data_IF_584851562314
#
_entry.id   IF_584851562314
#
_cell.length_a   1.000
_cell.length_b   1.000
_cell.length_c   1.000
_cell.angle_alpha   90.00
_cell.angle_beta   90.00
_cell.angle_gamma   90.00
#
_symmetry.space_group_name_H-M   'P 1'
#
loop_
_entity.id
_entity.type
_entity.pdbx_description
1 polymer ?
#
# COMPACT_ATOMS: atom_id res chain seq x y z
N UNK A 1 23.21 12.43 6.30
CA UNK A 1 23.39 12.99 5.12
C UNK A 1 22.32 13.31 4.47
N UNK A 2 21.56 14.69 5.01
CA UNK A 2 20.12 14.93 4.39
C UNK A 2 20.23 16.05 3.67
N UNK A 3 20.93 16.84 2.85
CA UNK A 3 20.49 17.73 2.28
C UNK A 3 20.59 17.51 1.02
N UNK A 4 20.60 16.66 0.34
CA UNK A 4 20.87 16.44 -1.13
C UNK A 4 19.39 16.07 -1.90
N UNK A 5 18.03 15.06 -1.28
CA UNK A 5 17.23 14.58 -1.67
C UNK A 5 15.63 15.13 -1.90
N UNK A 6 15.73 15.40 -3.62
CA UNK A 6 14.52 16.36 -3.92
C UNK A 6 13.48 15.27 -3.02
N UNK A 7 12.00 16.16 -2.15
CA UNK A 7 11.14 15.28 -1.72
C UNK A 7 10.19 15.05 -3.30
N UNK A 8 9.65 13.92 -2.99
CA UNK A 8 8.03 13.26 -3.84
C UNK A 8 7.31 12.92 -2.85
N UNK A 9 5.67 13.38 -2.97
CA UNK A 9 5.12 12.87 -2.18
C UNK A 9 4.23 11.28 -2.59
N UNK A 10 4.06 10.60 -2.14
CA UNK A 10 3.17 9.36 -2.39
C UNK A 10 1.75 9.40 -1.40
N UNK A 11 0.72 9.03 -1.68
CA UNK A 11 -0.38 9.17 -1.62
C UNK A 11 -1.35 7.89 -1.46
N UNK A 12 -1.52 7.55 -0.73
CA UNK A 12 -2.51 5.77 -0.30
C UNK A 12 -4.01 6.26 0.02
N UNK A 13 -5.13 5.85 -0.62
CA UNK A 13 -6.22 5.59 0.13
C UNK A 13 -5.83 4.55 1.47
N UNK A 14 -7.27 4.58 2.51
CA UNK A 14 -8.11 3.26 3.18
C UNK A 14 -7.58 2.52 2.42
N UNK A 15 -8.04 2.12 0.94
CA UNK A 15 -8.14 0.92 0.44
C UNK A 15 -6.51 0.09 0.62
N UNK A 16 -5.66 0.66 0.20
CA UNK A 16 -4.47 0.67 0.27
C UNK A 16 -3.87 -0.59 1.61
N UNK A 17 -3.62 -1.91 1.54
CA UNK A 17 -3.10 -2.61 2.19
C UNK A 17 -1.61 -2.10 3.27
N UNK A 18 -0.96 -0.88 2.44
CA UNK A 18 0.35 -0.92 3.20
C UNK A 18 0.00 -0.09 4.77
N UNK A 19 -1.66 0.74 4.71
CA UNK A 19 -2.22 0.83 5.85
C UNK A 19 -3.21 -0.60 6.31
N UNK A 20 -2.22 -1.13 7.95
CA UNK A 20 -2.74 -2.13 8.43
C UNK A 20 -3.80 -2.35 9.37
N UNK A 21 -5.06 -2.58 9.26
CA UNK A 21 -6.28 -2.39 10.46
C UNK A 21 -5.99 -3.50 11.14
N UNK A 22 -6.50 -3.23 12.24
CA UNK A 22 -6.50 -4.21 13.48
C UNK A 22 -7.89 -3.90 14.21
N UNK A 23 -8.50 -4.67 14.34
CA UNK A 23 -8.02 -5.86 14.48
C UNK A 23 -8.00 -7.10 13.37
N UNK A 24 -9.14 -6.80 12.50
CA UNK A 24 -9.74 -6.89 11.09
C UNK A 24 -9.71 -5.50 10.35
N UNK A 25 -9.63 -5.84 9.29
CA UNK A 25 -9.75 -4.33 8.35
C UNK A 25 -10.84 -4.18 7.59
N UNK A 26 -12.01 -4.98 7.95
CA UNK A 26 -13.03 -5.24 7.12
C UNK A 26 -14.32 -5.92 8.11
N UNK A 27 -15.52 -5.32 8.34
CA UNK A 27 -16.66 -6.19 9.01
C UNK A 27 -17.31 -4.89 9.39
N UNK A 28 -18.10 -5.19 10.86
CA UNK A 28 -18.82 -4.92 11.79
C UNK A 28 -18.09 -3.64 12.10
N UNK A 29 -18.51 -2.08 12.44
CA UNK A 29 -17.97 -1.39 13.06
C UNK A 29 -17.90 -1.38 14.30
N UNK A 30 -18.73 -2.37 15.19
CA UNK A 30 -18.80 -2.37 16.79
C UNK A 30 -17.30 -3.22 17.45
N UNK A 31 -16.77 -3.71 16.03
CA UNK A 31 -15.90 -5.04 16.48
C UNK A 31 -14.46 -5.16 15.75
N UNK A 32 -14.57 -4.38 14.52
CA UNK A 32 -13.53 -4.05 13.47
C UNK A 32 -13.72 -2.86 12.72
N UNK A 33 -12.65 -2.76 12.05
CA UNK A 33 -12.96 -1.45 11.18
C UNK A 33 -14.18 -1.90 9.96
N UNK A 34 -14.83 -0.84 9.26
CA UNK A 34 -15.94 -1.54 7.79
C UNK A 34 -15.37 -0.50 7.10
N UNK A 35 -15.19 -0.55 5.92
CA UNK A 35 -14.87 -0.15 4.61
C UNK A 35 -16.43 0.49 4.01
N UNK A 36 -16.53 1.86 3.80
CA UNK A 36 -18.03 2.24 2.90
C UNK A 36 -16.93 3.29 2.16
N UNK A 37 -18.14 3.52 1.06
CA UNK A 37 -17.90 4.42 0.04
C UNK A 37 -18.90 5.77 0.12
N UNK A 38 -18.81 6.94 0.16
CA UNK A 38 -19.52 8.05 -0.41
C UNK A 38 -20.73 7.98 -1.27
N UNK A 39 -20.55 6.65 -2.29
CA UNK A 39 -22.00 6.72 -3.23
C UNK A 39 -22.43 5.43 -3.57
N UNK A 40 -22.28 4.38 -2.57
CA UNK A 40 -22.98 3.57 -2.23
C UNK A 40 -23.28 2.87 -0.85
N UNK A 41 -24.05 2.28 -1.22
CA UNK A 41 -25.01 1.97 0.55
C UNK A 41 -24.81 0.17 -0.22
N UNK A 42 -24.67 -0.13 1.86
CA UNK A 42 -23.54 -1.76 1.67
C UNK A 42 -24.75 -2.67 1.37
N UNK A 43 -26.07 -2.01 1.20
CA UNK A 43 -27.26 -2.75 0.37
C UNK A 43 -26.97 -3.22 -0.50
N UNK A 44 -26.85 -2.40 -1.20
CA UNK A 44 -26.14 -2.27 -2.93
C UNK A 44 -25.02 -3.55 -3.23
N UNK A 45 -24.58 -4.40 -2.05
CA UNK A 45 -23.12 -4.78 -2.48
C UNK A 45 -24.34 -6.38 -3.00
N UNK A 46 -23.57 -6.80 -4.57
CA UNK A 46 -23.72 -8.38 -4.53
C UNK A 46 -22.13 -8.99 -5.31
N UNK A 47 -22.67 -9.80 -5.66
CA UNK A 47 -21.61 -10.63 -6.89
C UNK A 47 -21.34 -9.58 -8.22
N UNK A 48 -22.44 -8.91 -8.26
CA UNK A 48 -22.43 -8.90 -9.90
C UNK A 48 -22.27 -7.14 -9.57
N UNK A 49 -22.48 -6.41 -8.45
CA UNK A 49 -22.45 -5.28 -8.02
C UNK A 49 -21.47 -5.14 -7.05
N UNK A 50 -20.25 -4.85 -7.09
CA UNK A 50 -19.15 -5.16 -5.63
C UNK A 50 -17.99 -4.28 -5.56
N UNK A 51 -18.31 -2.90 -6.36
CA UNK A 51 -17.34 -1.99 -7.19
C UNK A 51 -18.15 -0.83 -6.20
N UNK A 52 -17.06 -0.03 -5.09
CA UNK A 52 -17.28 1.22 -4.99
C UNK A 52 -17.51 2.05 -5.77
N UNK A 53 -18.52 3.36 -4.89
CA UNK A 53 -18.75 4.14 -5.96
C UNK A 53 -18.12 5.49 -5.15
N UNK A 54 -17.61 6.61 -5.44
CA UNK A 54 -16.75 7.60 -4.88
C UNK A 54 -16.17 7.61 -3.71
N UNK A 55 -15.41 8.16 -3.09
CA UNK A 55 -14.73 8.06 -1.78
C UNK A 55 -14.72 6.86 -0.84
N UNK A 56 -13.47 6.05 -0.57
CA UNK A 56 -13.56 5.43 0.37
C UNK A 56 -13.29 5.23 1.56
N UNK A 57 -13.58 5.01 2.50
CA UNK A 57 -13.12 5.20 3.94
C UNK A 57 -13.35 4.13 4.60
N UNK A 58 -12.58 4.03 5.94
CA UNK A 58 -12.29 2.83 7.06
C UNK A 58 -12.80 3.53 7.93
N UNK A 59 -14.31 2.71 8.75
CA UNK A 59 -15.09 3.71 9.89
C UNK A 59 -14.85 2.35 11.09
N UNK A 60 -14.69 2.95 12.49
CA UNK A 60 -14.95 2.04 13.50
C UNK A 60 -15.24 2.91 14.32
N UNK A 61 -16.29 2.19 15.59
CA UNK A 61 -16.61 2.74 17.02
C UNK A 61 -15.66 1.98 17.89
N UNK A 62 -15.43 0.53 17.59
CA UNK A 62 -13.92 -0.16 18.47
C UNK A 62 -13.52 0.35 19.56
N UNK A 63 -13.74 0.74 20.62
CA UNK A 63 -12.38 0.58 21.00
C UNK A 63 -11.26 0.00 21.60
N UNK A 64 -9.87 0.44 21.28
CA UNK A 64 -8.88 -0.48 21.06
C UNK A 64 -8.68 -1.22 19.69
N UNK A 65 -9.34 -0.95 18.88
CA UNK A 65 -9.15 -0.46 17.17
C UNK A 65 -7.73 0.34 17.22
N UNK A 66 -6.98 -0.18 16.29
CA UNK A 66 -6.09 0.41 15.62
C UNK A 66 -5.41 0.20 14.44
N UNK A 67 -4.45 1.44 14.17
CA UNK A 67 -3.76 1.31 12.25
C UNK A 67 -1.99 0.94 12.47
N UNK A 68 -1.25 0.22 12.15
CA UNK A 68 -0.35 0.36 11.84
C UNK A 68 0.24 0.87 10.23
N UNK A 69 1.13 2.15 9.93
CA UNK A 69 1.25 2.57 8.84
C UNK A 69 2.94 2.56 8.58
N UNK A 70 3.85 2.22 7.98
CA UNK A 70 5.15 2.37 7.82
C UNK A 70 5.94 2.97 7.01
N UNK A 71 6.77 3.52 6.30
CA UNK A 71 7.18 4.40 5.31
C UNK A 71 8.75 4.48 5.70
N UNK A 72 9.40 4.76 4.58
CA UNK A 72 10.64 5.49 4.67
C UNK A 72 10.57 7.29 3.73
N UNK A 73 10.65 7.91 4.84
CA UNK A 73 10.80 9.37 4.40
C UNK A 73 10.79 10.19 5.39
N UNK A 74 10.18 11.85 5.00
CA UNK A 74 10.91 12.92 6.01
C UNK A 74 9.67 13.49 6.68
N UNK A 75 8.36 13.17 6.08
CA UNK A 75 7.13 13.68 6.54
C UNK A 75 6.26 12.23 6.63
N UNK A 76 4.79 12.85 7.20
CA UNK A 76 3.18 11.74 7.11
C UNK A 76 2.74 12.94 7.75
N UNK A 77 1.11 12.21 7.19
CA UNK A 77 -0.10 13.44 6.86
C UNK A 77 -0.99 11.81 7.06
N UNK A 78 -1.55 11.52 7.74
CA UNK A 78 -2.94 10.44 8.06
C UNK A 78 -4.21 11.74 7.92
N UNK A 79 -5.33 11.38 6.99
CA UNK A 79 -6.33 11.80 7.07
C UNK A 79 -7.74 11.26 7.33
N UNK A 80 -8.33 11.34 7.84
CA UNK A 80 -9.56 11.31 8.39
C UNK A 80 -10.61 11.95 9.51
N UNK A 81 -11.50 11.51 9.78
CA UNK A 81 -12.37 12.30 11.19
C UNK A 81 -12.36 11.15 12.26
N UNK A 82 -12.18 12.41 13.79
CA UNK A 82 -12.15 11.77 14.98
C UNK A 82 -12.47 12.69 16.13
N UNK A 83 -12.95 12.70 17.27
CA UNK A 83 -12.95 13.23 18.11
C UNK A 83 -11.70 13.82 18.80
N UNK A 84 -11.26 14.77 18.95
CA UNK A 84 -10.51 15.00 20.01
C UNK A 84 -10.36 14.36 21.14
N UNK A 85 -8.86 14.23 21.56
CA UNK A 85 -8.67 13.37 22.85
C UNK A 85 -9.20 12.06 22.52
N UNK A 86 -10.03 11.20 21.61
CA UNK A 86 -10.63 9.83 21.46
C UNK A 86 -9.95 8.65 20.99
N UNK A 87 -9.01 9.58 20.93
CA UNK A 87 -7.73 8.43 19.26
C UNK A 87 -6.07 8.63 20.54
N UNK A 88 -5.19 8.48 19.95
CA UNK A 88 -4.34 8.96 20.53
C UNK A 88 -3.28 7.99 19.30
N UNK A 89 -1.93 8.56 18.62
CA UNK A 89 -0.71 8.79 18.08
C UNK A 89 0.43 8.19 18.68
N UNK A 90 1.04 7.21 18.08
CA UNK A 90 2.74 6.94 18.39
C UNK A 90 3.35 7.07 17.03
N UNK A 91 4.72 7.66 17.04
CA UNK A 91 5.45 7.48 16.34
C UNK A 91 6.56 6.96 16.56
N UNK A 92 7.49 6.53 15.77
CA UNK A 92 8.70 5.75 16.34
C UNK A 92 8.77 5.61 18.00
N UNK A 93 7.89 4.87 18.61
CA UNK A 93 7.23 4.41 19.67
C UNK A 93 7.29 5.54 20.97
N UNK A 94 7.23 7.05 20.18
CA UNK A 94 7.17 8.25 20.89
C UNK A 94 5.45 8.29 20.77
N UNK A 95 4.92 8.69 21.74
CA UNK A 95 3.21 9.09 22.10
C UNK A 95 3.25 11.03 21.59
N UNK A 96 2.03 10.42 20.40
CA UNK A 96 2.51 12.05 20.05
C UNK A 96 0.83 12.69 20.52
N UNK A 97 0.79 13.74 20.92
CA UNK A 97 -0.86 14.39 21.34
C UNK A 97 -1.17 14.82 20.40
N UNK A 98 -1.72 14.51 19.04
CA UNK A 98 -2.26 15.64 18.03
C UNK A 98 -2.83 16.54 18.38
N UNK A 99 -2.51 17.74 18.25
CA UNK A 99 -3.27 19.38 18.12
C UNK A 99 -4.78 18.94 17.65
N UNK A 100 -6.25 19.37 18.26
CA UNK A 100 -7.36 19.81 19.12
C UNK A 100 -7.72 20.23 17.29
N UNK A 101 -7.04 20.81 16.23
CA UNK A 101 -7.83 20.91 15.14
C UNK A 101 -7.49 20.53 14.05
N UNK A 102 -8.53 19.64 13.72
CA UNK A 102 -8.47 18.52 12.46
C UNK A 102 -8.70 19.79 11.07
N UNK A 103 -7.69 20.69 10.79
CA UNK A 103 -7.87 21.08 9.84
C UNK A 103 -7.81 20.75 8.57
N UNK A 104 -8.84 20.43 7.60
CA UNK A 104 -8.41 20.08 5.88
C UNK A 104 -8.64 18.28 6.34
N UNK A 105 -9.15 17.98 7.56
CA UNK A 105 -9.32 16.29 7.40
C UNK A 105 -8.14 15.94 8.42
N UNK A 106 -7.04 16.54 8.48
CA UNK A 106 -6.09 15.81 8.74
C UNK A 106 -6.23 15.19 10.51
N UNK A 107 -6.02 14.02 10.31
CA UNK A 107 -5.93 13.63 12.17
C UNK A 107 -4.09 13.57 12.60
N UNK A 108 -3.56 13.51 12.13
CA UNK A 108 -2.42 13.31 12.56
C UNK A 108 -1.19 14.13 11.09
N UNK A 109 -0.21 14.80 11.61
CA UNK A 109 1.04 14.99 10.70
C UNK A 109 2.04 15.21 11.00
N UNK A 110 3.46 14.69 10.45
CA UNK A 110 4.63 15.31 11.37
C UNK A 110 5.31 15.39 10.08
N UNK A 111 6.02 16.61 10.07
CA UNK A 111 7.62 17.06 8.97
C UNK A 111 8.54 17.01 9.78
N UNK A 112 9.50 17.46 8.41
CA UNK A 112 11.08 17.50 9.26
C UNK A 112 12.13 16.36 9.98
N UNK A 113 11.57 15.35 9.41
CA UNK A 113 11.62 13.76 10.31
C UNK A 113 12.84 13.46 9.70
N UNK A 114 13.82 13.09 10.16
CA UNK A 114 15.36 12.47 9.70
C UNK A 114 14.47 11.15 8.72
N UNK A 115 15.35 11.28 7.67
CA UNK A 115 15.28 10.56 6.24
C UNK A 115 15.62 8.83 6.87
N UNK A 116 14.77 8.35 6.94
CA UNK A 116 14.87 7.23 7.40
C UNK A 116 13.64 6.18 7.63
N UNK A 117 12.98 4.97 8.31
CA UNK A 117 12.15 4.22 8.63
C UNK A 117 11.48 4.78 9.78
N UNK A 118 10.07 5.11 9.24
CA UNK A 118 9.63 5.72 10.33
C UNK A 118 8.10 4.62 10.73
N UNK A 119 7.59 4.53 12.02
CA UNK A 119 6.16 3.47 12.09
C UNK A 119 5.22 4.70 13.00
N UNK A 120 4.28 4.76 12.42
CA UNK A 120 3.13 5.37 12.84
C UNK A 120 2.04 4.39 13.36
N UNK A 121 1.41 4.56 14.50
CA UNK A 121 0.13 3.63 15.18
C UNK A 121 -0.85 4.77 15.71
N UNK A 122 -1.80 4.62 15.25
CA UNK A 122 -2.80 5.08 15.48
C UNK A 122 -4.05 4.72 16.21
N UNK A 123 -4.70 4.66 17.28
CA UNK A 123 -5.00 3.86 18.44
C UNK A 123 -6.14 4.82 18.68
N UNK A 124 -7.59 3.89 18.37
CA UNK A 124 -8.93 4.45 19.01
C UNK A 124 -9.10 4.32 20.69
N UNK A 125 -9.58 4.87 21.21
CA UNK A 125 -10.15 4.78 22.48
C UNK A 125 -11.73 4.76 22.66
N UNK A 126 -12.29 5.80 22.49
CA UNK A 126 -13.56 6.10 21.96
C UNK A 126 -14.25 6.72 21.06
N UNK A 127 -15.41 6.96 21.24
CA UNK A 127 -16.36 6.97 19.64
C UNK A 127 -15.52 6.49 18.59
N UNK A 128 -16.41 7.27 17.54
CA UNK A 128 -16.04 6.79 16.06
C UNK A 128 -14.89 7.51 15.35
N UNK A 129 -14.46 6.27 14.88
CA UNK A 129 -12.91 7.20 14.10
C UNK A 129 -13.12 6.84 12.35
N UNK A 130 -12.69 7.53 11.57
CA UNK A 130 -12.80 7.01 10.05
C UNK A 130 -11.51 7.62 9.28
N UNK A 131 -11.31 6.93 8.40
CA UNK A 131 -9.68 7.07 8.27
C UNK A 131 -10.17 7.16 6.73
N UNK A 132 -9.25 8.06 5.84
CA UNK A 132 -9.71 7.88 4.56
C UNK A 132 -8.13 7.63 3.60
N UNK A 133 -7.35 7.77 4.31
CA UNK A 133 -5.83 7.39 3.65
C UNK A 133 -4.72 8.04 4.72
N UNK A 134 -3.82 7.99 3.39
CA UNK A 134 -2.04 9.13 4.08
C UNK A 134 -1.33 8.89 2.58
N UNK A 135 -0.42 10.25 3.47
CA UNK A 135 0.52 10.89 2.04
C UNK A 135 1.58 10.70 3.20
N UNK A 136 2.66 10.28 2.17
CA UNK A 136 4.13 10.52 2.65
C UNK A 136 5.11 11.03 2.40
N UNK A 137 5.92 11.68 2.43
CA UNK A 137 6.50 12.19 2.05
C UNK A 137 8.23 11.57 1.99
N UNK A 138 8.94 11.23 0.88
CA UNK A 138 10.56 10.52 0.31
C UNK A 138 11.50 11.54 0.14
N UNK A 139 12.38 11.28 0.50
CA UNK A 139 13.44 11.59 -0.71
C UNK A 139 13.84 10.94 -1.76
N UNK A 140 13.61 11.59 -3.03
CA UNK A 140 13.74 10.93 -4.73
C UNK A 140 15.11 11.47 -5.42
N UNK A 141 15.94 10.83 -5.08
CA UNK A 141 17.28 10.84 -6.26
C UNK A 141 17.67 12.62 -5.74
N UNK A 142 18.75 12.84 -6.12
CA UNK A 142 20.01 14.16 -5.98
C UNK A 142 18.74 15.40 -6.49
N UNK A 143 19.71 16.33 -5.79
CA UNK A 143 19.02 18.00 -6.18
C UNK A 143 19.89 18.14 -7.84
N UNK A 144 18.71 18.48 -8.70
CA UNK A 144 19.16 18.50 -10.31
C UNK A 144 18.43 17.42 -10.88
N UNK A 145 17.86 15.92 -10.10
CA UNK A 145 17.69 15.57 -10.68
C UNK A 145 16.21 15.58 -11.26
N UNK A 146 15.40 14.61 -12.34
CA UNK A 146 13.80 14.76 -12.74
C UNK A 146 13.61 13.44 -12.37
N UNK A 147 12.32 12.77 -11.21
CA UNK A 147 11.72 11.67 -11.07
C UNK A 147 11.33 11.53 -12.58
N UNK A 148 11.44 10.06 -13.23
CA UNK A 148 11.07 9.85 -14.34
C UNK A 148 10.18 8.01 -13.67
N UNK A 149 9.09 8.13 -14.35
CA UNK A 149 8.38 6.92 -14.03
C UNK A 149 7.88 5.40 -14.98
N UNK A 150 8.02 4.15 -15.01
CA UNK A 150 8.22 3.53 -16.25
C UNK A 150 7.22 2.60 -14.96
N UNK A 151 6.28 2.21 -16.02
CA UNK A 151 5.02 1.34 -15.79
C UNK A 151 4.96 0.17 -16.37
N UNK A 152 5.38 -1.27 -15.77
CA UNK A 152 5.33 -2.98 -16.10
C UNK A 152 4.27 -3.14 -15.99
N UNK A 153 3.32 -3.37 -16.88
CA UNK A 153 1.79 -4.72 -16.88
C UNK A 153 2.50 -5.68 -16.51
N UNK A 154 1.76 -6.38 -15.50
CA UNK A 154 2.11 -8.36 -15.27
C UNK A 154 1.57 -9.14 -16.23
N UNK A 155 0.67 -8.42 -17.38
CA UNK A 155 0.32 -9.22 -18.24
C UNK A 155 0.56 -8.37 -19.80
N UNK A 156 0.68 -8.73 -20.93
CA UNK A 156 0.88 -8.43 -22.23
C UNK A 156 -0.54 -8.70 -22.79
N UNK A 157 -1.05 -7.85 -23.50
CA UNK A 157 -2.07 -7.74 -24.47
C UNK A 157 -3.44 -8.58 -23.83
N UNK A 158 -3.39 -8.75 -22.41
CA UNK A 158 -4.23 -9.52 -21.75
C UNK A 158 -4.31 -10.80 -21.54
N UNK A 159 -3.30 -11.68 -22.22
CA UNK A 159 -3.26 -12.70 -22.50
C UNK A 159 -1.82 -13.61 -21.69
N UNK A 160 -0.85 -12.68 -21.88
CA UNK A 160 0.59 -12.71 -21.94
C UNK A 160 1.07 -12.81 -20.38
N UNK A 161 2.16 -13.77 -20.13
CA UNK A 161 2.12 -13.08 -18.81
C UNK A 161 3.75 -12.22 -18.86
N UNK A 162 3.74 -11.02 -18.59
CA UNK A 162 5.11 -10.19 -19.10
C UNK A 162 6.33 -10.70 -18.32
N UNK A 163 7.46 -11.39 -18.99
CA UNK A 163 8.28 -11.88 -18.75
C UNK A 163 9.45 -11.21 -17.52
N UNK A 164 9.13 -9.91 -17.16
CA UNK A 164 9.88 -9.30 -16.44
C UNK A 164 8.97 -10.00 -14.82
N UNK A 165 8.07 -10.51 -14.83
CA UNK A 165 7.87 -11.30 -13.37
C UNK A 165 7.68 -12.77 -13.73
N UNK A 166 8.78 -13.02 -12.89
CA UNK A 166 9.02 -14.89 -12.67
C UNK A 166 8.21 -15.28 -11.70
N UNK A 167 7.54 -16.66 -12.09
CA UNK A 167 6.70 -17.18 -11.66
C UNK A 167 7.00 -18.89 -10.95
N UNK A 168 6.35 -19.35 -9.63
CA UNK A 168 7.10 -21.05 -9.22
C UNK A 168 6.46 -21.72 -10.19
N UNK A 169 6.39 -21.86 -11.07
CA UNK A 169 6.14 -22.98 -12.31
C UNK A 169 4.66 -22.61 -12.55
N UNK A 170 4.04 -23.62 -12.30
CA UNK A 170 2.40 -23.75 -12.94
C UNK A 170 1.19 -22.78 -11.64
N UNK A 171 2.14 -22.88 -10.62
CA UNK A 171 0.92 -21.90 -9.79
C UNK A 171 0.44 -20.22 -9.84
N UNK A 172 0.71 -20.01 -11.33
CA UNK A 172 0.23 -18.79 -11.71
C UNK A 172 -0.39 -18.44 -12.71
N UNK A 173 -1.72 -18.09 -13.43
CA UNK A 173 -1.99 -17.97 -14.30
C UNK A 173 -2.54 -16.32 -14.54
N UNK A 174 -2.06 -16.14 -15.90
CA UNK A 174 -2.90 -14.68 -16.57
C UNK A 174 -4.60 -14.86 -16.59
N UNK A 175 -5.21 -13.70 -16.16
CA UNK A 175 -6.79 -13.41 -16.05
C UNK A 175 -7.07 -12.07 -16.22
N UNK A 176 -8.15 -11.80 -16.50
CA UNK A 176 -9.07 -10.86 -16.38
C UNK A 176 -9.63 -10.52 -15.77
N UNK A 177 -10.18 -9.99 -14.31
CA UNK A 177 -10.74 -10.34 -13.22
C UNK A 177 -11.88 -9.40 -13.54
N UNK A 178 -13.16 -9.68 -12.65
CA UNK A 178 -14.33 -8.71 -12.98
C UNK A 178 -14.95 -8.60 -14.28
N UNK A 179 -15.06 -9.91 -14.95
CA UNK A 179 -15.86 -9.77 -16.29
C UNK A 179 -17.51 -10.14 -16.12
N UNK A 180 -18.01 -10.13 -14.83
CA UNK A 180 -19.35 -9.91 -14.42
C UNK A 180 -19.50 -8.62 -14.53
N UNK A 181 -18.64 -7.42 -14.48
CA UNK A 181 -18.75 -6.01 -13.76
C UNK A 181 -19.10 -5.61 -15.05
N UNK A 182 -19.14 -3.88 -15.17
CA UNK A 182 -18.62 -3.35 -16.22
C UNK A 182 -17.34 -3.32 -17.11
N UNK A 183 -17.47 -3.43 -18.40
CA UNK A 183 -16.07 -3.60 -18.74
C UNK A 183 -15.01 -2.68 -19.19
N UNK A 184 -15.38 -1.46 -18.09
CA UNK A 184 -14.41 -0.02 -17.48
C UNK A 184 -13.63 -1.05 -16.15
N UNK A 185 -14.77 -1.68 -15.53
CA UNK A 185 -13.94 -2.45 -14.32
C UNK A 185 -13.29 -3.59 -14.69
N UNK A 186 -13.03 -4.52 -16.17
CA UNK A 186 -12.02 -5.34 -16.09
C UNK A 186 -10.65 -5.17 -15.80
N UNK A 187 -10.02 -5.57 -15.05
CA UNK A 187 -8.85 -6.30 -15.05
C UNK A 187 -7.81 -6.83 -14.96
N UNK A 188 -7.52 -6.37 -15.66
CA UNK A 188 -5.96 -7.27 -16.45
C UNK A 188 -4.86 -8.02 -15.38
N UNK A 189 -4.33 -9.11 -15.24
CA UNK A 189 -3.53 -9.68 -13.99
C UNK A 189 -2.88 -10.74 -13.97
N UNK A 190 -1.69 -11.11 -13.68
CA UNK A 190 -1.38 -12.65 -13.25
C UNK A 190 -2.06 -12.85 -11.31
N UNK A 191 -2.35 -14.07 -11.43
CA UNK A 191 -3.05 -14.55 -9.77
C UNK A 191 -2.89 -15.90 -9.68
N UNK A 192 -2.58 -15.82 -8.53
CA UNK A 192 -2.32 -17.40 -8.03
C UNK A 192 -3.42 -17.33 -6.42
N UNK A 193 -3.73 -18.51 -6.14
CA UNK A 193 -4.77 -18.88 -5.28
C UNK A 193 -4.03 -19.84 -4.43
N UNK A 194 -2.68 -20.43 -4.74
CA UNK A 194 -1.86 -21.38 -4.17
C UNK A 194 -0.70 -21.14 -2.92
N UNK A 195 -1.44 -21.56 -1.81
CA UNK A 195 -0.25 -20.86 -0.86
C UNK A 195 1.08 -21.36 -0.75
N UNK A 196 1.90 -20.35 -0.31
CA UNK A 196 3.60 -20.01 -0.82
C UNK A 196 3.72 -19.87 -2.16
N UNK A 197 2.70 -19.78 -3.49
CA UNK A 197 3.08 -19.76 -4.46
C UNK A 197 3.76 -18.00 -4.28
N UNK A 198 5.13 -18.29 -4.72
CA UNK A 198 6.38 -17.03 -5.36
C UNK A 198 6.22 -16.39 -6.76
N UNK A 199 6.52 -15.07 -6.52
CA UNK A 199 6.74 -14.22 -7.50
C UNK A 199 8.05 -13.77 -7.65
N UNK A 200 9.22 -13.53 -8.29
CA UNK A 200 10.19 -12.48 -8.34
C UNK A 200 10.03 -11.97 -9.46
N UNK A 201 10.82 -10.81 -9.30
CA UNK A 201 11.21 -9.94 -10.12
C UNK A 201 12.48 -9.31 -9.60
N UNK A 202 12.67 -8.19 -10.81
CA UNK A 202 13.97 -7.68 -10.73
C UNK A 202 14.31 -5.93 -10.50
N UNK A 203 14.35 -5.07 -9.55
CA UNK A 203 14.38 -3.59 -9.98
C UNK A 203 15.72 -3.28 -10.18
N UNK A 204 15.93 -2.59 -11.16
CA UNK A 204 17.25 -1.82 -11.13
C UNK A 204 16.97 -0.57 -11.71
N UNK A 205 18.17 0.35 -11.78
CA UNK A 205 17.74 1.73 -12.07
C UNK A 205 17.28 2.51 -11.16
N UNK A 206 16.61 2.16 -10.18
CA UNK A 206 15.31 2.88 -9.90
C UNK A 206 15.74 3.28 -8.12
N UNK A 207 14.87 4.02 -7.48
CA UNK A 207 15.05 4.67 -6.55
C UNK A 207 14.05 4.25 -5.39
N UNK A 208 13.02 3.91 -6.38
CA UNK A 208 12.07 3.21 -5.82
C UNK A 208 10.71 2.32 -6.47
N UNK A 209 10.01 1.61 -6.39
CA UNK A 209 8.74 1.05 -7.03
C UNK A 209 7.64 0.95 -6.12
N UNK A 210 6.53 0.86 -6.88
CA UNK A 210 5.15 0.65 -6.68
C UNK A 210 4.48 -0.47 -6.88
N UNK A 211 3.97 -1.51 -6.47
CA UNK A 211 3.46 -2.63 -6.92
C UNK A 211 1.92 -2.42 -6.72
N UNK A 212 0.80 -2.79 -7.92
CA UNK A 212 -0.52 -2.32 -8.05
C UNK A 212 -1.32 -3.74 -8.23
N UNK A 213 -2.15 -3.94 -7.54
CA UNK A 213 -3.73 -4.71 -8.17
C UNK A 213 -4.48 -4.75 -7.59
N UNK A 214 -5.53 -4.90 -8.37
CA UNK A 214 -7.02 -4.76 -6.86
C UNK A 214 -6.91 -5.58 -5.58
N UNK A 215 -8.00 -4.91 -5.23
CA UNK A 215 -8.63 -4.98 -3.62
C UNK A 215 -10.14 -6.07 -3.77
N UNK A 216 -10.22 -7.10 -3.18
CA UNK A 216 -11.19 -7.49 -3.05
C UNK A 216 -12.19 -8.67 -2.04
N UNK A 217 -13.15 -9.13 -1.90
CA UNK A 217 -13.83 -10.24 -0.93
C UNK A 217 -12.40 -11.58 -0.67
N UNK A 218 -12.46 -12.20 -2.04
CA UNK A 218 -11.40 -13.15 -2.28
C UNK A 218 -9.77 -13.20 -2.08
N UNK A 219 -9.20 -11.91 -1.64
CA UNK A 219 -8.39 -11.55 -1.88
C UNK A 219 -7.60 -12.21 -0.21
N UNK A 220 -6.19 -12.61 -0.47
CA UNK A 220 -5.50 -12.81 0.77
C UNK A 220 -4.50 -11.86 1.49
N UNK A 221 -3.35 -12.89 2.61
CA UNK A 221 -2.83 -12.49 2.72
C UNK A 221 -1.69 -12.43 1.84
N UNK A 222 -0.40 -11.68 2.02
CA UNK A 222 1.02 -11.84 1.37
C UNK A 222 2.07 -11.30 2.26
N UNK A 223 3.38 -11.60 1.36
CA UNK A 223 4.64 -10.91 1.94
C UNK A 223 5.05 -10.26 0.82
N UNK A 224 6.11 -9.08 0.78
CA UNK A 224 7.14 -9.14 -0.12
C UNK A 224 8.67 -8.40 0.79
N UNK A 225 9.39 -9.27 0.31
CA UNK A 225 10.47 -9.36 0.13
C UNK A 225 11.40 -8.65 -0.55
N UNK A 226 12.42 -7.69 -0.11
CA UNK A 226 13.42 -6.86 -1.06
C UNK A 226 14.58 -6.83 -0.36
N UNK A 227 15.61 -7.58 -1.30
CA UNK A 227 17.29 -7.84 -1.19
C UNK A 227 17.50 -7.37 -1.84
N UNK A 228 19.17 -6.58 -1.72
CA UNK A 228 19.95 -6.19 -2.90
C UNK A 228 20.16 -7.77 -3.54
N UNK A 229 21.16 -7.75 -4.85
CA UNK A 229 21.63 -9.48 -5.54
C UNK A 229 22.98 -9.57 -4.66
N UNK A 230 23.64 -8.33 -4.12
CA UNK A 230 25.05 -8.23 -3.41
C UNK A 230 25.18 -7.77 -2.23
N UNK A 231 25.34 -8.89 -1.14
CA UNK A 231 25.36 -8.66 0.30
C UNK A 231 26.62 -7.36 0.34
N UNK A 232 26.50 -6.22 0.08
CA UNK A 232 27.18 -5.14 -0.09
C UNK A 232 26.72 -4.02 1.20
N UNK A 233 28.18 -4.15 1.74
CA UNK A 233 27.57 -3.29 3.76
C UNK A 233 27.03 -2.04 3.54
N UNK A 234 26.84 -1.70 2.54
CA UNK A 234 27.08 -0.28 2.27
C UNK A 234 25.56 0.33 1.94
N UNK A 235 25.02 -0.71 1.47
CA UNK A 235 23.07 -0.31 1.22
C UNK A 235 22.36 -0.32 2.04
N UNK A 236 21.96 1.36 2.38
CA UNK A 236 21.43 2.06 3.10
C UNK A 236 19.76 2.38 2.62
N UNK A 237 19.69 0.72 2.04
CA UNK A 237 18.02 0.95 1.30
C UNK A 237 16.78 0.17 2.96
N UNK A 238 15.98 1.30 3.32
CA UNK A 238 15.19 1.22 4.62
C UNK A 238 14.45 0.29 3.52
N UNK A 239 14.48 -0.74 3.31
CA UNK A 239 13.14 -1.81 3.14
C UNK A 239 12.56 -1.99 4.39
N UNK A 240 11.10 -1.95 3.78
CA UNK A 240 10.19 -2.81 4.87
C UNK A 240 10.90 -4.95 5.01
N UNK A 241 10.21 -4.68 6.23
CA UNK A 241 10.62 -6.23 6.99
C UNK A 241 10.24 -7.05 5.94
N UNK A 242 10.65 -8.46 5.79
CA UNK A 242 10.59 -9.35 5.33
C UNK A 242 9.09 -10.37 5.62
N UNK A 243 9.00 -9.99 7.10
CA UNK A 243 8.05 -10.57 7.67
C UNK A 243 5.78 -9.67 7.88
N UNK A 244 6.73 -8.62 7.21
CA UNK A 244 4.84 -8.15 7.21
C UNK A 244 4.05 -8.65 6.12
N UNK A 245 3.43 -8.94 6.63
CA UNK A 245 1.91 -9.52 5.79
C UNK A 245 0.78 -8.21 5.59
N UNK A 246 0.59 -8.22 4.08
CA UNK A 246 -0.37 -7.13 3.99
C UNK A 246 -1.81 -7.95 3.40
N UNK A 247 -2.70 -7.29 3.67
CA UNK A 247 -4.07 -7.77 3.45
C UNK A 247 -4.97 -7.20 2.37
N UNK A 248 -4.75 -7.06 0.85
CA UNK A 248 -5.73 -6.50 0.10
C UNK A 248 -7.75 -6.89 0.45
N UNK A 249 -7.65 -7.47 1.23
CA UNK A 249 -9.28 -8.33 1.59
C UNK A 249 -9.70 -6.75 1.93
N UNK A 250 -11.13 -6.62 1.05
CA UNK A 250 -12.09 -5.61 0.95
C UNK A 250 -13.58 -6.08 0.99
N UNK A 251 -14.55 -6.12 1.28
CA UNK A 251 -15.77 -6.11 0.88
C UNK A 251 -16.34 -5.54 -0.54
N UNK A 252 -15.55 -4.52 -0.94
CA UNK A 252 -15.86 -3.97 -1.88
C UNK A 252 -14.49 -4.02 -2.47
N UNK A 253 -14.74 -3.82 -3.71
CA UNK A 253 -13.68 -4.29 -5.04
C UNK A 253 -13.35 -3.15 -5.20
N UNK A 254 -11.74 -2.61 -5.74
CA UNK A 254 -11.39 -1.64 -5.70
C UNK A 254 -10.15 -1.91 -6.82
N UNK A 255 -9.69 -1.51 -7.71
CA UNK A 255 -8.76 -1.29 -9.44
C UNK A 255 -7.49 -0.24 -8.79
N UNK A 256 -6.57 -0.73 -9.68
CA UNK A 256 -4.86 -0.10 -9.45
C UNK A 256 -4.47 0.36 -8.10
N UNK A 257 -4.76 -0.07 -6.71
CA UNK A 257 -4.69 -0.38 -5.28
C UNK A 257 -2.95 -0.35 -5.28
N UNK A 258 -2.18 0.28 -4.58
CA UNK A 258 -1.18 0.42 -4.12
C UNK A 258 -1.04 -0.47 -3.18
N UNK A 259 0.09 -1.61 -3.49
CA UNK A 259 -0.23 -2.92 -2.77
C UNK A 259 1.28 -2.86 -1.59
N UNK A 260 2.50 -1.94 -2.46
CA UNK A 260 3.50 -2.12 -1.81
C UNK A 260 4.35 -1.36 -2.20
N UNK A 261 5.14 -0.30 -1.21
CA UNK A 261 5.90 0.63 -1.96
C UNK A 261 7.38 0.28 -1.15
N UNK A 262 8.30 0.32 -2.12
CA UNK A 262 9.89 0.35 -1.37
C UNK A 262 10.43 1.47 -1.87
N UNK A 263 11.03 2.88 -1.26
CA UNK A 263 11.63 3.76 -1.68
C UNK A 263 13.39 3.71 -0.86
N UNK A 264 14.11 4.98 -1.26
CA UNK A 264 15.71 5.15 -0.98
C UNK A 264 16.35 4.18 -1.31
N UNK A 265 15.64 3.25 -2.49
CA UNK A 265 16.67 2.22 -3.18
C UNK A 265 18.00 3.07 -4.19
N UNK A 266 19.14 2.36 -4.03
CA UNK A 266 20.45 2.74 -4.53
C UNK A 266 20.00 2.57 -6.46
N UNK A 267 20.05 3.42 -7.22
CA UNK A 267 19.88 3.34 -8.20
C UNK A 267 20.98 2.32 -9.08
N UNK A 268 21.83 2.51 -8.76
CA UNK A 268 23.60 1.79 -8.97
C UNK A 268 23.55 0.36 -8.65
N UNK A 269 22.46 -0.09 -7.79
CA UNK A 269 22.03 -1.44 -7.28
C UNK A 269 21.51 -2.25 -7.72
N UNK A 270 21.08 -3.76 -8.07
CA UNK A 270 19.53 -4.63 -8.40
C UNK A 270 19.33 -5.31 -7.24
N UNK A 271 17.75 -5.02 -7.52
CA UNK A 271 16.78 -5.34 -6.17
C UNK A 271 16.10 -6.49 -6.23
N UNK A 272 16.41 -8.13 -5.90
CA UNK A 272 15.35 -9.18 -5.89
C UNK A 272 13.86 -8.71 -5.01
N UNK A 273 13.11 -8.61 -6.00
CA UNK A 273 12.13 -8.80 -4.53
C UNK A 273 11.18 -9.84 -5.17
N UNK A 274 11.11 -10.13 -3.88
CA UNK A 274 10.13 -11.85 -4.17
C UNK A 274 8.52 -11.24 -2.99
N UNK A 275 7.76 -11.64 -3.90
CA UNK A 275 6.09 -12.00 -3.30
C UNK A 275 5.84 -13.32 -2.68
N UNK A 276 5.37 -13.80 -1.30
CA UNK A 276 5.11 -14.75 -1.22
C UNK A 276 3.57 -14.82 -1.35
N UNK A 277 2.58 -15.36 -1.75
CA UNK A 277 0.90 -15.65 -1.16
C UNK A 277 1.18 -16.27 -0.03
N UNK A 278 0.35 -15.98 1.59
CA UNK A 278 0.22 -16.79 2.05
C UNK A 278 -1.51 -17.47 2.39
N UNK A 279 -2.19 -17.40 1.53
CA UNK A 279 -3.37 -17.73 1.06
C UNK A 279 -4.73 -17.24 0.32
N UNK A 280 -5.54 -18.32 0.08
CA UNK A 280 -6.42 -17.16 -0.58
C UNK A 280 -6.19 -16.59 -2.01
N UNK A 281 -6.93 -15.40 -2.76
CA UNK A 281 -6.41 -14.83 -3.65
C UNK A 281 -5.05 -14.24 -3.94
N UNK A 282 -4.53 -13.92 -4.30
CA UNK A 282 -3.65 -12.99 -4.64
C UNK A 282 -3.22 -12.21 -6.22
N UNK A 283 -3.25 -11.14 -6.43
CA UNK A 283 -3.26 -10.57 -7.70
C UNK A 283 -2.31 -9.62 -8.23
N UNK A 284 -1.16 -9.05 -9.21
CA UNK A 284 -0.76 -8.68 -9.41
C UNK A 284 -1.04 -7.93 -11.02
N UNK A 285 -1.13 -6.58 -10.94
CA UNK A 285 -1.65 -6.01 -12.64
C UNK A 285 -0.62 -5.07 -13.15
N UNK A 286 0.51 -4.72 -12.41
CA UNK A 286 1.83 -3.47 -12.86
C UNK A 286 2.24 -3.48 -11.77
N UNK A 287 3.77 -2.97 -12.22
CA UNK A 287 4.75 -2.20 -10.87
C UNK A 287 5.15 -0.98 -11.55
N UNK A 288 5.28 -0.05 -11.05
CA UNK A 288 5.88 1.22 -11.39
C UNK A 288 7.09 1.13 -10.93
N UNK A 289 8.13 1.28 -11.40
CA UNK A 289 9.68 1.96 -11.41
C UNK A 289 9.38 3.05 -10.98
N UNK A 290 10.30 3.95 -10.33
CA UNK A 290 10.94 5.04 -10.51
C UNK A 290 12.53 5.66 -10.43
N UNK A 291 12.69 6.34 -11.14
CA UNK A 291 14.40 6.42 -11.50
C UNK A 291 14.50 7.96 -11.22
N UNK A 292 15.69 8.72 -10.58
CA UNK A 292 15.70 9.72 -11.02
C UNK A 292 16.95 10.14 -11.93
N UNK A 293 16.63 11.30 -12.68
CA UNK A 293 17.26 11.12 -14.06
C UNK A 293 18.23 12.59 -13.93
N UNK A 294 19.17 13.17 -14.45
CA UNK A 294 19.44 14.16 -14.55
C UNK A 294 18.76 15.15 -15.41
N UNK A 295 18.87 16.37 -15.14
CA UNK A 295 18.18 17.59 -16.00
C UNK A 295 18.69 17.79 -17.11
#
# INVERSE_FOLDING_TARGET
MSSGLVPYNFTFTDQSPIIRFYPYRDGPVDTQWNVSYSGSSFDDWSFDNNFGVGTSSHTTTFSGAYLIFEWTGTAVWLYGEAEPGTYSVSLDEALMFPNESTFNNVLFNQTDLQYGKHNLVFTIWENEATIYGATVTTGMGESGTVVQTKNISAVIDSSEQNPFFITDGDDWSTTVLYLNQSAADHYACITTSVLYAGLTFYVNESIAFEMYGSGDWTQGLYTVQVSPELPETDAQAYLPGPSIQYSPRSHWSDLDVPKFLATGLDRNHTYRVDVTNLGANFNLGSVVLYDAVPR
#
